data_IF_505031561750
#
_entry.id   IF_505031561750
#
_cell.length_a   1.000
_cell.length_b   1.000
_cell.length_c   1.000
_cell.angle_alpha   90.00
_cell.angle_beta   90.00
_cell.angle_gamma   90.00
#
_symmetry.space_group_name_H-M   'P 1'
#
loop_
_entity.id
_entity.type
_entity.pdbx_description
1 polymer ?
#
# COMPACT_ATOMS: atom_id res chain seq x y z
N UNK A 1 -19.76 -98.79 11.39
CA UNK A 1 -19.29 -97.64 12.17
C UNK A 1 -19.30 -96.32 10.79
N UNK A 2 -20.62 -95.44 11.37
CA UNK A 2 -21.38 -94.23 10.82
C UNK A 2 -21.02 -93.30 11.54
N UNK A 3 -19.35 -92.40 10.50
CA UNK A 3 -19.52 -91.17 11.38
C UNK A 3 -20.10 -89.87 10.74
N UNK A 4 -21.04 -89.17 11.77
CA UNK A 4 -21.80 -88.31 11.05
C UNK A 4 -20.83 -87.25 10.98
N UNK A 5 -21.24 -86.31 10.05
CA UNK A 5 -20.75 -85.17 9.45
C UNK A 5 -21.36 -83.87 10.25
N UNK A 6 -20.70 -82.91 11.15
CA UNK A 6 -21.66 -81.86 11.70
C UNK A 6 -21.06 -80.71 10.52
N UNK A 7 -21.71 -80.16 10.03
CA UNK A 7 -21.56 -78.83 9.59
C UNK A 7 -22.04 -77.70 10.48
N UNK A 8 -20.59 -76.77 10.53
CA UNK A 8 -20.47 -75.45 11.72
C UNK A 8 -21.30 -74.47 10.85
N UNK A 9 -22.25 -73.82 11.17
CA UNK A 9 -23.19 -72.28 10.59
C UNK A 9 -21.60 -71.17 10.17
N UNK A 10 -21.87 -71.09 8.97
CA UNK A 10 -21.01 -69.67 8.41
C UNK A 10 -21.83 -68.70 8.92
N UNK A 11 -20.64 -67.66 9.61
CA UNK A 11 -21.02 -66.46 10.07
C UNK A 11 -21.80 -65.81 8.84
N UNK A 12 -22.92 -64.50 9.48
CA UNK A 12 -23.10 -63.87 8.45
C UNK A 12 -22.28 -62.72 8.77
N UNK A 13 -21.50 -62.08 7.56
CA UNK A 13 -20.54 -60.84 7.59
C UNK A 13 -21.89 -59.58 7.63
N UNK A 14 -22.06 -58.63 8.25
CA UNK A 14 -22.99 -57.45 8.43
C UNK A 14 -22.19 -56.37 7.55
N UNK A 15 -22.59 -56.48 6.09
CA UNK A 15 -22.03 -55.39 5.43
C UNK A 15 -22.34 -53.96 5.71
N UNK A 16 -21.07 -53.27 6.66
CA UNK A 16 -21.66 -51.96 6.77
C UNK A 16 -21.66 -51.06 5.21
N UNK A 17 -23.02 -50.50 5.09
CA UNK A 17 -23.22 -49.42 3.65
C UNK A 17 -21.56 -48.10 3.50
N UNK A 18 -20.90 -48.26 3.31
CA UNK A 18 -19.99 -47.56 2.57
C UNK A 18 -21.12 -46.51 1.61
N UNK A 19 -20.86 -45.31 2.35
CA UNK A 19 -21.69 -44.00 1.70
C UNK A 19 -21.36 -43.57 0.32
N UNK A 20 -21.57 -43.84 -0.52
CA UNK A 20 -21.02 -43.23 -1.75
C UNK A 20 -21.43 -42.04 -2.12
N UNK A 21 -20.77 -40.68 -2.60
CA UNK A 21 -20.82 -39.71 -3.01
C UNK A 21 -22.21 -39.47 -3.71
N UNK A 22 -22.59 -38.75 -3.82
CA UNK A 22 -23.92 -38.83 -4.87
C UNK A 22 -23.26 -37.35 -6.18
N UNK A 23 -23.20 -37.38 -7.64
CA UNK A 23 -22.55 -36.57 -8.93
C UNK A 23 -23.46 -35.49 -8.46
N UNK A 24 -24.72 -35.51 -7.62
CA UNK A 24 -25.78 -34.46 -7.38
C UNK A 24 -25.13 -33.83 -6.26
N UNK A 25 -24.87 -34.22 -5.02
CA UNK A 25 -23.78 -33.42 -4.40
C UNK A 25 -23.00 -32.49 -4.83
N UNK A 26 -22.39 -32.84 -5.68
CA UNK A 26 -20.80 -32.44 -6.21
C UNK A 26 -21.03 -31.19 -7.20
N UNK A 27 -22.64 -31.63 -7.98
CA UNK A 27 -23.14 -30.34 -8.78
C UNK A 27 -23.70 -29.29 -8.18
N UNK A 28 -24.21 -29.14 -6.73
CA UNK A 28 -24.64 -28.30 -6.20
C UNK A 28 -24.03 -27.91 -5.69
N UNK A 29 -22.62 -28.08 -4.83
CA UNK A 29 -21.33 -27.48 -4.22
C UNK A 29 -20.92 -26.82 -5.54
N UNK A 30 -20.36 -27.44 -6.15
CA UNK A 30 -19.47 -26.44 -7.51
C UNK A 30 -20.32 -25.08 -8.39
N UNK A 31 -21.69 -25.52 -8.00
CA UNK A 31 -22.48 -24.25 -8.88
C UNK A 31 -22.95 -22.72 -7.43
N UNK A 32 -22.87 -23.15 -6.01
CA UNK A 32 -23.20 -22.63 -5.09
C UNK A 32 -21.97 -21.47 -5.04
N UNK A 33 -20.50 -22.58 -4.90
CA UNK A 33 -18.62 -21.56 -5.38
C UNK A 33 -19.08 -20.84 -6.36
N UNK A 34 -19.69 -21.15 -7.81
CA UNK A 34 -19.95 -20.74 -9.15
C UNK A 34 -20.28 -18.88 -8.80
N UNK A 35 -21.32 -19.49 -8.00
CA UNK A 35 -22.62 -17.98 -7.85
C UNK A 35 -21.63 -16.87 -6.92
N UNK A 36 -21.60 -17.74 -5.94
CA UNK A 36 -20.62 -17.02 -4.89
C UNK A 36 -19.08 -16.08 -5.58
N UNK A 37 -18.09 -16.92 -6.20
CA UNK A 37 -16.74 -16.80 -6.91
C UNK A 37 -17.25 -15.26 -7.69
N UNK A 38 -18.70 -15.31 -8.62
CA UNK A 38 -18.85 -13.99 -9.40
C UNK A 38 -18.81 -13.05 -8.83
N UNK A 39 -19.59 -13.06 -7.82
CA UNK A 39 -20.24 -11.75 -6.93
C UNK A 39 -18.83 -11.08 -5.60
N UNK A 40 -18.41 -12.03 -5.70
CA UNK A 40 -16.98 -11.86 -4.49
C UNK A 40 -15.71 -10.33 -5.39
N UNK A 41 -15.38 -11.44 -6.41
CA UNK A 41 -14.10 -11.11 -7.11
C UNK A 41 -14.59 -9.25 -7.46
N UNK A 42 -15.36 -8.51 -8.24
CA UNK A 42 -15.16 -6.89 -8.69
C UNK A 42 -14.47 -5.98 -7.70
N UNK A 43 -15.06 -6.40 -6.45
CA UNK A 43 -14.88 -5.02 -5.64
C UNK A 43 -13.22 -4.93 -5.76
N UNK A 44 -12.12 -5.33 -5.89
CA UNK A 44 -10.63 -5.11 -5.61
C UNK A 44 -10.28 -4.14 -6.70
N UNK A 45 -11.00 -3.91 -7.46
CA UNK A 45 -10.23 -3.09 -8.98
C UNK A 45 -10.13 -1.71 -8.32
N UNK A 46 -9.40 -0.41 -7.62
CA UNK A 46 -8.79 0.91 -7.17
C UNK A 46 -8.83 0.83 -6.05
N UNK A 47 -8.85 0.09 -5.19
CA UNK A 47 -7.97 -0.03 -3.63
C UNK A 47 -6.87 0.59 -3.62
N UNK A 48 -6.07 -0.20 -4.37
CA UNK A 48 -4.70 0.09 -4.41
C UNK A 48 -4.16 1.37 -4.44
N UNK A 49 -4.37 1.91 -5.65
CA UNK A 49 -4.44 3.44 -5.58
C UNK A 49 -4.67 4.28 -5.00
N UNK A 50 -6.10 4.17 -4.01
CA UNK A 50 -6.40 5.09 -3.49
C UNK A 50 -5.26 4.87 -2.10
N UNK A 51 -4.98 3.76 -1.72
CA UNK A 51 -4.37 3.52 -0.35
C UNK A 51 -2.90 4.49 -0.48
N UNK A 52 -2.14 4.03 -1.78
CA UNK A 52 -1.19 4.48 -2.31
C UNK A 52 -0.92 6.30 -2.40
N UNK A 53 -2.02 6.71 -2.78
CA UNK A 53 -2.54 8.10 -2.33
C UNK A 53 -2.30 8.96 -1.46
N UNK A 54 -3.66 7.93 -0.60
CA UNK A 54 -3.12 7.85 0.86
C UNK A 54 -2.05 8.39 1.94
N UNK A 55 -1.39 7.50 1.23
CA UNK A 55 0.37 6.66 2.38
C UNK A 55 1.03 7.99 1.83
N UNK A 56 1.07 8.78 0.36
CA UNK A 56 1.62 9.51 0.07
C UNK A 56 1.31 10.71 0.53
N UNK A 57 -0.20 11.15 0.55
CA UNK A 57 -0.53 12.29 1.64
C UNK A 57 0.04 12.46 2.75
N UNK A 58 0.25 11.70 3.25
CA UNK A 58 0.53 11.33 4.99
C UNK A 58 1.71 11.63 4.96
N UNK A 59 2.89 10.88 4.23
CA UNK A 59 4.19 10.98 3.88
C UNK A 59 4.55 12.76 4.02
N UNK A 60 3.79 13.37 2.73
CA UNK A 60 3.92 14.65 2.83
C UNK A 60 3.83 15.75 3.53
N UNK A 61 2.93 15.45 4.32
CA UNK A 61 2.24 16.13 5.26
C UNK A 61 3.51 15.82 7.02
N UNK A 62 3.98 14.82 6.53
CA UNK A 62 5.29 14.37 7.86
C UNK A 62 6.20 15.42 7.15
N UNK A 63 6.96 15.25 6.08
CA UNK A 63 7.68 16.07 4.97
C UNK A 63 7.24 17.83 5.54
N UNK A 64 6.32 18.36 5.70
CA UNK A 64 5.73 19.93 5.50
C UNK A 64 5.77 20.31 6.93
N UNK A 65 6.06 19.50 7.87
CA UNK A 65 5.51 19.48 9.36
C UNK A 65 7.29 19.61 9.87
N UNK A 66 7.89 18.62 9.09
CA UNK A 66 9.15 19.05 9.52
C UNK A 66 9.89 19.88 8.57
N UNK A 67 9.22 20.63 7.79
CA UNK A 67 10.14 22.08 7.22
C UNK A 67 9.97 23.10 7.96
N UNK A 68 8.79 22.85 8.70
CA UNK A 68 7.56 23.82 9.40
C UNK A 68 9.13 24.06 10.79
N UNK A 69 8.95 22.88 11.59
CA UNK A 69 9.80 23.11 12.50
C UNK A 69 11.23 23.06 12.61
N UNK A 70 12.15 22.75 11.24
CA UNK A 70 13.04 23.24 11.00
C UNK A 70 13.21 24.86 11.34
N UNK A 71 12.30 25.92 10.13
CA UNK A 71 12.21 26.97 10.39
C UNK A 71 11.83 27.71 11.89
N UNK A 72 10.88 26.59 12.52
CA UNK A 72 10.98 27.33 13.75
C UNK A 72 11.97 27.28 14.56
N UNK A 73 12.82 26.70 14.70
CA UNK A 73 14.07 26.59 15.49
C UNK A 73 15.19 27.34 14.91
N UNK A 74 15.42 27.12 13.43
CA UNK A 74 16.98 28.21 12.70
C UNK A 74 16.32 29.50 12.06
N UNK A 75 15.21 29.46 12.45
CA UNK A 75 14.29 30.85 11.45
C UNK A 75 14.33 31.17 10.26
N UNK A 76 15.36 30.37 9.59
CA UNK A 76 14.98 30.07 8.12
C UNK A 76 14.55 29.36 7.50
N UNK A 77 13.79 28.49 6.32
CA UNK A 77 13.79 27.37 5.41
C UNK A 77 14.89 26.81 5.31
N UNK A 78 14.99 25.09 5.18
CA UNK A 78 15.95 24.39 4.81
C UNK A 78 16.11 24.95 3.46
N UNK A 79 17.67 24.81 3.06
CA UNK A 79 17.45 25.34 1.47
C UNK A 79 17.73 24.00 0.56
N UNK A 80 17.77 22.89 0.93
CA UNK A 80 17.72 21.66 0.58
C UNK A 80 16.69 20.40 1.65
N UNK A 81 15.87 19.58 1.03
CA UNK A 81 15.54 18.54 1.71
C UNK A 81 15.98 17.90 2.76
N UNK A 82 17.27 17.41 3.00
CA UNK A 82 18.67 16.56 3.11
C UNK A 82 19.05 17.74 4.28
N UNK A 83 19.07 18.91 4.35
CA UNK A 83 19.33 19.67 5.51
C UNK A 83 18.25 19.35 7.03
N UNK A 84 16.91 18.36 6.68
CA UNK A 84 16.35 17.87 7.41
C UNK A 84 16.90 16.36 8.35
N UNK A 85 17.93 16.13 7.38
CA UNK A 85 18.72 14.84 8.06
C UNK A 85 19.73 15.15 8.50
N UNK A 86 20.39 16.10 7.58
CA UNK A 86 22.07 16.35 8.70
C UNK A 86 22.11 17.56 10.29
N UNK A 87 21.32 18.21 9.57
CA UNK A 87 21.03 19.17 10.64
C UNK A 87 20.03 18.71 12.34
N UNK A 88 20.96 18.71 13.45
CA UNK A 88 20.30 18.70 14.29
C UNK A 88 19.75 19.48 15.47
N UNK A 89 18.94 19.24 16.14
CA UNK A 89 18.16 20.74 17.24
C UNK A 89 18.38 19.38 18.45
N UNK A 90 18.26 20.26 19.39
CA UNK A 90 18.32 20.00 20.89
C UNK A 90 17.12 19.64 21.21
N UNK A 91 16.35 18.78 21.96
CA UNK A 91 15.29 18.61 22.47
C UNK A 91 15.84 17.66 23.98
N UNK A 92 15.14 18.22 25.06
CA UNK A 92 15.70 17.75 26.59
C UNK A 92 17.16 17.60 26.54
N UNK A 93 18.01 18.29 25.84
CA UNK A 93 19.75 17.80 25.92
C UNK A 93 20.31 16.69 25.14
N UNK A 94 19.26 15.99 24.56
CA UNK A 94 19.91 15.29 23.12
C UNK A 94 19.86 15.36 21.83
N UNK A 95 20.91 15.79 21.04
CA UNK A 95 20.98 15.97 19.73
C UNK A 95 20.08 15.26 18.87
N UNK A 96 18.89 15.68 18.29
CA UNK A 96 18.45 14.50 17.18
C UNK A 96 17.90 15.29 15.62
N UNK A 97 18.15 14.91 14.77
CA UNK A 97 17.76 15.15 13.22
C UNK A 97 16.23 15.86 13.31
N UNK A 98 16.11 16.54 12.39
CA UNK A 98 14.67 16.71 12.06
C UNK A 98 13.71 15.83 11.46
N UNK A 99 14.76 14.83 10.74
CA UNK A 99 13.86 13.27 10.19
C UNK A 99 15.11 12.83 10.22
N UNK A 100 14.57 11.42 10.57
CA UNK A 100 15.54 10.44 10.52
C UNK A 100 15.37 9.93 9.14
N UNK A 101 14.67 9.80 8.41
CA UNK A 101 14.25 9.27 6.85
C UNK A 101 14.07 9.91 5.75
N UNK A 102 13.78 10.21 4.66
CA UNK A 102 12.90 10.83 3.96
C UNK A 102 11.90 9.41 3.41
N UNK A 103 10.50 9.47 3.85
CA UNK A 103 9.59 8.59 3.68
C UNK A 103 9.53 8.63 2.29
N UNK A 104 9.12 7.52 1.45
CA UNK A 104 9.00 7.06 0.15
C UNK A 104 7.41 7.51 -0.05
N UNK A 105 7.72 8.14 -1.81
CA UNK A 105 6.52 7.94 -2.04
C UNK A 105 5.44 6.94 -2.73
N UNK A 106 4.43 7.27 -3.07
CA UNK A 106 4.01 5.77 -3.62
C UNK A 106 2.83 5.42 -4.68
N UNK A 107 3.35 7.20 -5.35
CA UNK A 107 2.38 7.29 -6.94
C UNK A 107 3.32 7.39 -8.18
N UNK A 108 4.48 7.67 -7.84
CA UNK A 108 4.94 8.02 -9.46
C UNK A 108 5.32 7.10 -9.99
N UNK A 109 5.41 6.37 -11.29
CA UNK A 109 6.59 5.63 -12.13
C UNK A 109 7.21 4.47 -11.22
N UNK A 110 7.49 5.25 -10.11
CA UNK A 110 8.60 4.33 -9.08
C UNK A 110 8.12 4.17 -7.86
N UNK A 111 7.14 3.78 -7.72
CA UNK A 111 6.55 3.88 -6.58
C UNK A 111 7.83 2.80 -5.46
N UNK A 112 7.47 3.69 -4.15
CA UNK A 112 9.24 3.34 -3.53
C UNK A 112 9.94 4.12 -3.52
N UNK A 113 10.42 4.56 -3.91
CA UNK A 113 11.00 6.36 -4.62
C UNK A 113 11.19 7.27 -3.47
N UNK A 114 12.06 6.87 -2.57
CA UNK A 114 12.42 8.33 -1.67
C UNK A 114 14.17 9.57 -2.04
N UNK A 115 14.22 9.18 -3.13
CA UNK A 115 14.81 10.37 -3.63
C UNK A 115 14.57 11.36 -3.76
N UNK A 116 15.26 12.66 -3.53
CA UNK A 116 14.95 14.46 -4.00
C UNK A 116 15.93 15.00 -4.56
N UNK A 117 14.68 15.76 -5.28
CA UNK A 117 15.00 16.66 -5.76
C UNK A 117 15.51 18.27 -5.34
N UNK A 118 16.11 18.96 -5.19
CA UNK A 118 15.81 20.38 -4.92
C UNK A 118 15.78 20.95 -6.05
N UNK A 119 15.00 22.04 -6.51
CA UNK A 119 14.65 22.69 -7.21
C UNK A 119 14.15 24.13 -7.02
N UNK A 120 14.59 24.88 -8.52
CA UNK A 120 13.92 26.67 -8.12
C UNK A 120 12.61 26.33 -8.93
N UNK A 121 11.69 27.50 -8.21
CA UNK A 121 9.61 27.12 -8.90
C UNK A 121 9.86 27.62 -10.12
N UNK A 122 10.97 28.02 -11.00
CA UNK A 122 11.16 28.32 -12.80
C UNK A 122 11.37 26.39 -13.15
N UNK A 123 11.71 25.60 -12.29
CA UNK A 123 12.09 24.27 -13.27
C UNK A 123 11.15 23.33 -12.92
N UNK A 124 10.97 22.97 -14.34
CA UNK A 124 9.62 21.80 -14.79
C UNK A 124 9.91 20.26 -14.04
N UNK A 125 9.33 19.65 -13.32
CA UNK A 125 9.09 18.59 -12.57
C UNK A 125 9.89 17.15 -14.00
N UNK A 126 10.82 16.56 -13.60
CA UNK A 126 11.43 15.83 -14.15
C UNK A 126 10.48 14.54 -14.26
N UNK A 127 9.81 14.42 -13.90
CA UNK A 127 8.79 12.74 -13.71
C UNK A 127 9.84 11.56 -13.54
N UNK A 128 10.91 11.56 -12.96
CA UNK A 128 11.53 10.37 -12.94
C UNK A 128 10.70 9.93 -11.30
N UNK A 129 10.15 10.63 -10.18
CA UNK A 129 9.71 9.94 -9.15
C UNK A 129 10.42 10.32 -7.54
N UNK A 130 9.93 10.25 -6.89
CA UNK A 130 10.45 10.75 -5.86
C UNK A 130 10.08 12.58 -5.14
N UNK A 131 10.95 13.01 -4.25
CA UNK A 131 10.15 14.35 -3.86
C UNK A 131 10.96 15.22 -4.62
N UNK A 132 10.31 16.51 -4.84
CA UNK A 132 10.34 17.48 -5.53
C UNK A 132 10.38 18.97 -4.73
N UNK A 133 11.58 19.08 -4.11
CA UNK A 133 11.70 20.46 -3.55
C UNK A 133 11.98 21.76 -4.00
N UNK A 134 10.97 22.56 -3.88
CA UNK A 134 11.29 24.11 -4.41
C UNK A 134 12.34 25.04 -2.98
N UNK A 135 13.18 25.65 -2.97
CA UNK A 135 13.49 26.19 -1.81
C UNK A 135 13.08 27.95 -1.66
N UNK A 136 12.77 28.16 -2.62
CA UNK A 136 12.49 29.37 -2.71
C UNK A 136 10.98 29.62 -2.44
N UNK A 137 9.77 28.82 -2.22
CA UNK A 137 8.65 28.91 -2.17
C UNK A 137 8.31 27.66 -0.91
N UNK A 138 9.50 27.36 -0.37
CA UNK A 138 9.59 26.09 1.03
C UNK A 138 8.73 24.57 0.69
N UNK A 139 8.26 24.57 -0.78
CA UNK A 139 7.35 23.91 -0.86
C UNK A 139 7.91 22.30 -1.54
N UNK A 140 7.12 21.32 -0.73
CA UNK A 140 7.33 19.82 -1.32
C UNK A 140 6.10 19.25 -1.89
N UNK A 141 6.49 19.13 -3.02
CA UNK A 141 5.89 17.71 -3.94
C UNK A 141 6.36 16.53 -4.37
N UNK A 142 5.36 16.03 -5.14
CA UNK A 142 5.94 14.19 -5.63
C UNK A 142 6.52 14.78 -7.10
N UNK A 143 7.89 14.42 -7.67
CA UNK A 143 8.02 14.50 -9.11
C UNK A 143 7.73 13.55 -10.34
N UNK A 144 6.20 14.30 -10.53
CA UNK A 144 5.72 13.79 -11.63
C UNK A 144 5.53 14.21 -12.42
N UNK A 145 5.37 14.21 -13.98
CA UNK A 145 5.84 15.13 -15.11
C UNK A 145 4.26 15.36 -15.49
N UNK A 146 3.34 14.59 -15.53
CA UNK A 146 1.92 13.81 -15.90
C UNK A 146 1.01 14.22 -14.52
N UNK A 147 -0.11 15.36 -13.88
CA UNK A 147 -1.00 15.20 -13.27
C UNK A 147 -2.17 13.88 -12.97
N UNK A 148 -2.01 13.27 -12.06
CA UNK A 148 -3.04 12.07 -12.05
C UNK A 148 -4.10 11.71 -12.94
N UNK A 149 -4.23 12.77 -13.80
CA UNK A 149 -5.91 12.69 -13.96
C UNK A 149 -6.55 11.86 -15.32
N UNK A 150 -5.58 10.57 -15.46
CA UNK A 150 -5.93 9.99 -16.42
C UNK A 150 -7.47 8.86 -15.29
N UNK A 151 -7.50 8.35 -14.56
CA UNK A 151 -8.39 7.91 -13.56
C UNK A 151 -9.05 8.45 -12.21
N UNK A 152 -8.82 9.73 -12.04
CA UNK A 152 -9.36 9.94 -10.56
C UNK A 152 -10.04 11.76 -10.77
N UNK A 153 -10.71 11.81 -11.91
CA UNK A 153 -11.28 13.30 -12.05
C UNK A 153 -9.76 14.09 -12.06
N UNK A 154 -10.08 15.31 -12.59
CA UNK A 154 -9.08 16.44 -12.60
C UNK A 154 -8.58 17.20 -11.27
N UNK A 155 -7.28 16.34 -10.68
CA UNK A 155 -6.50 17.06 -9.39
C UNK A 155 -6.18 18.03 -9.93
N UNK A 156 -6.67 18.99 -10.37
CA UNK A 156 -6.07 20.81 -10.95
C UNK A 156 -4.75 20.93 -9.75
N UNK A 157 -3.78 20.83 -9.98
CA UNK A 157 -2.75 21.21 -8.85
C UNK A 157 -2.76 19.61 -7.97
N UNK A 158 -0.88 19.59 -7.82
CA UNK A 158 -0.44 19.47 -6.81
C UNK A 158 -0.82 20.80 -5.95
N UNK A 159 -1.59 21.60 -5.83
CA UNK A 159 -1.70 22.37 -5.49
C UNK A 159 -1.29 21.77 -3.36
N UNK A 160 -0.60 21.17 -2.38
CA UNK A 160 -0.71 22.22 -1.39
C UNK A 160 -0.94 23.19 -1.29
N UNK A 161 -2.65 22.61 -0.52
CA UNK A 161 -3.40 23.97 -0.36
C UNK A 161 -2.56 25.45 0.51
N UNK A 162 -3.09 26.22 -0.77
CA UNK A 162 -2.77 27.86 -0.24
C UNK A 162 -3.55 27.88 1.08
N UNK A 163 -2.92 28.24 1.84
CA UNK A 163 -3.19 28.16 3.56
C UNK A 163 -1.95 28.89 4.26
#
# INVERSE_FOLDING_TARGET
>A
MRKTVETRPCAEAKMTASRAFTLLELLIVISIIAILASTVIPNFIGFDTEAKLSATITNLNTLRTRITMYRAKEGEYPVSLNDLLTKTYEDMGVQQPYLDKIPAEMISSKSGNNSVVDMKSDEDLSGEGGWAYYSDKAKVMVNVTEPLDGKWGKSKGQVPAEW
#
